data_IF_947753916921
#
_entry.id   IF_947753916921
#
_cell.length_a   1.000
_cell.length_b   1.000
_cell.length_c   1.000
_cell.angle_alpha   90.00
_cell.angle_beta   90.00
_cell.angle_gamma   90.00
#
_symmetry.space_group_name_H-M   'P 1'
#
loop_
_entity.id
_entity.type
_entity.pdbx_description
1 polymer ?
#
# COMPACT_ATOMS: atom_id res chain seq x y z
N UNK A 1 21.47 -14.10 29.58
CA UNK A 1 21.26 -15.36 28.63
C UNK A 1 20.68 -14.88 27.50
N UNK A 2 21.00 -15.75 26.17
CA UNK A 2 20.39 -15.52 24.94
C UNK A 2 19.00 -16.25 25.09
N UNK A 3 18.56 -15.00 23.96
CA UNK A 3 17.10 -15.08 24.00
C UNK A 3 16.90 -15.14 22.10
N UNK A 4 16.44 -16.14 21.51
CA UNK A 4 16.09 -15.88 20.26
C UNK A 4 14.76 -15.82 20.10
N UNK A 5 13.92 -15.36 19.38
CA UNK A 5 12.35 -15.38 18.90
C UNK A 5 12.52 -15.30 17.29
N UNK A 6 12.18 -16.34 16.24
CA UNK A 6 11.78 -16.23 15.40
C UNK A 6 10.06 -16.82 14.85
N UNK A 7 10.15 -16.24 13.80
CA UNK A 7 8.33 -16.10 13.15
C UNK A 7 8.55 -15.68 11.70
N UNK A 8 7.39 -17.06 11.01
CA UNK A 8 7.27 -17.03 9.52
C UNK A 8 6.28 -16.62 9.57
N UNK A 9 5.81 -16.58 8.23
CA UNK A 9 4.23 -16.04 8.00
C UNK A 9 4.50 -15.93 6.42
N UNK A 10 3.18 -16.08 5.84
CA UNK A 10 2.36 -16.13 4.52
C UNK A 10 1.12 -15.56 4.59
N UNK A 11 0.67 -14.51 3.67
CA UNK A 11 -0.38 -13.60 3.52
C UNK A 11 -0.98 -13.41 1.91
N UNK A 12 -1.77 -14.38 1.64
CA UNK A 12 -2.86 -14.30 0.29
C UNK A 12 -3.98 -13.21 0.33
N UNK A 13 -3.93 -12.27 -0.32
CA UNK A 13 -5.00 -11.69 -0.75
C UNK A 13 -5.76 -11.10 -2.07
N UNK A 14 -6.70 -11.29 -2.36
CA UNK A 14 -7.76 -11.38 -3.67
C UNK A 14 -8.87 -10.66 -3.41
N UNK A 15 -8.63 -9.51 -4.07
CA UNK A 15 -10.21 -8.57 -4.27
C UNK A 15 -10.28 -8.09 -5.73
N UNK A 16 -11.84 -8.31 -5.58
CA UNK A 16 -12.63 -8.08 -7.10
C UNK A 16 -13.62 -7.13 -6.80
N UNK A 17 -13.90 -6.66 -7.32
CA UNK A 17 -15.37 -5.41 -7.56
C UNK A 17 -15.90 -5.29 -8.93
N UNK A 18 -17.28 -5.73 -9.14
CA UNK A 18 -17.64 -5.44 -9.85
C UNK A 18 -19.02 -4.27 -9.65
N UNK A 19 -19.30 -3.28 -10.69
CA UNK A 19 -19.60 -2.01 -10.69
C UNK A 19 -20.79 -2.75 -11.68
N UNK A 20 -22.27 -2.66 -11.64
CA UNK A 20 -23.60 -2.29 -12.30
C UNK A 20 -24.04 -1.21 -11.75
N UNK A 21 -24.02 -0.07 -13.07
CA UNK A 21 -24.60 0.94 -13.21
C UNK A 21 -25.79 1.48 -13.96
N UNK A 22 -26.69 1.76 -13.29
CA UNK A 22 -28.00 2.13 -14.01
C UNK A 22 -28.20 3.67 -13.86
N UNK A 23 -28.87 4.23 -15.12
CA UNK A 23 -30.07 5.27 -14.72
C UNK A 23 -31.18 5.38 -15.81
N UNK A 24 -31.96 6.44 -15.27
CA UNK A 24 -32.96 6.58 -16.14
C UNK A 24 -33.47 8.03 -16.23
N UNK A 25 -33.83 8.40 -17.14
CA UNK A 25 -34.42 9.84 -17.57
C UNK A 25 -36.12 9.75 -17.54
N UNK A 26 -36.24 10.80 -17.42
CA UNK A 26 -38.46 11.03 -17.81
C UNK A 26 -39.16 10.02 -16.59
N UNK A 27 -38.75 9.83 -15.41
CA UNK A 27 -39.61 8.84 -14.59
C UNK A 27 -41.09 9.82 -14.77
N UNK A 28 -42.52 9.01 -14.58
CA UNK A 28 -43.46 9.59 -14.68
C UNK A 28 -44.10 10.62 -13.56
N UNK A 29 -43.06 10.53 -12.34
CA UNK A 29 -43.64 10.75 -11.35
C UNK A 29 -42.13 10.54 -9.77
N UNK A 30 -41.87 11.15 -9.29
CA UNK A 30 -41.38 11.20 -8.27
C UNK A 30 -41.56 9.96 -7.07
N UNK A 31 -42.48 9.58 -7.18
CA UNK A 31 -43.03 8.52 -6.35
C UNK A 31 -42.67 7.05 -7.08
N UNK A 32 -42.09 6.99 -7.89
CA UNK A 32 -41.49 5.94 -9.25
C UNK A 32 -40.57 6.00 -9.49
N UNK A 33 -39.46 5.92 -8.54
CA UNK A 33 -37.91 6.16 -9.42
C UNK A 33 -36.83 5.02 -10.05
N UNK A 34 -37.95 3.81 -10.63
CA UNK A 34 -37.25 2.83 -10.50
C UNK A 34 -36.89 2.99 -12.09
N UNK A 35 -35.70 2.11 -12.08
CA UNK A 35 -34.86 1.89 -13.72
C UNK A 35 -36.08 1.74 -14.79
N UNK A 36 -36.69 0.30 -14.83
CA UNK A 36 -37.90 0.04 -15.40
C UNK A 36 -39.19 0.98 -15.49
N UNK A 37 -38.94 1.92 -14.80
CA UNK A 37 -40.48 3.07 -15.11
C UNK A 37 -39.78 4.45 -15.75
N UNK A 38 -38.60 4.14 -16.82
CA UNK A 38 -38.04 5.13 -17.61
C UNK A 38 -39.60 5.32 -18.86
N UNK A 39 -39.10 6.48 -19.24
CA UNK A 39 -39.77 6.15 -20.62
C UNK A 39 -38.89 6.08 -22.08
N UNK A 40 -39.43 4.81 -22.71
CA UNK A 40 -39.02 4.46 -23.87
C UNK A 40 -37.88 5.77 -24.10
N UNK A 41 -37.14 5.47 -25.70
CA UNK A 41 -35.97 5.84 -26.52
C UNK A 41 -36.90 6.65 -27.18
N UNK A 42 -37.08 7.94 -27.58
CA UNK A 42 -37.86 8.79 -28.56
C UNK A 42 -37.00 9.31 -29.69
N UNK A 43 -37.34 9.94 -30.61
CA UNK A 43 -36.56 10.59 -31.38
C UNK A 43 -36.89 11.57 -31.67
N UNK A 44 -35.68 12.74 -31.31
CA UNK A 44 -36.65 13.98 -31.54
C UNK A 44 -35.67 14.72 -32.82
N UNK A 45 -35.79 14.75 -33.84
CA UNK A 45 -35.20 15.27 -34.85
C UNK A 45 -34.86 14.02 -35.79
N UNK A 46 -33.45 14.17 -35.65
CA UNK A 46 -32.53 12.94 -36.22
C UNK A 46 -31.47 12.34 -34.98
N UNK A 47 -32.09 12.75 -34.04
CA UNK A 47 -31.35 11.89 -32.83
C UNK A 47 -31.91 11.23 -32.21
N UNK A 48 -31.81 9.89 -31.62
CA UNK A 48 -32.15 8.75 -30.71
C UNK A 48 -31.69 9.19 -29.21
N UNK A 49 -32.33 9.88 -28.51
CA UNK A 49 -32.43 9.66 -27.27
C UNK A 49 -33.28 8.81 -26.62
N UNK A 50 -31.86 8.04 -25.56
CA UNK A 50 -32.16 6.81 -24.75
C UNK A 50 -32.42 7.38 -23.40
N UNK A 51 -32.84 7.56 -22.71
CA UNK A 51 -33.54 7.93 -21.39
C UNK A 51 -33.06 6.86 -20.21
N UNK A 52 -32.74 5.62 -20.66
CA UNK A 52 -32.41 4.31 -19.80
C UNK A 52 -30.77 4.15 -20.29
N UNK A 53 -30.07 3.60 -19.21
CA UNK A 53 -29.15 2.63 -19.72
C UNK A 53 -28.08 2.03 -18.52
N UNK A 54 -27.97 0.83 -18.78
CA UNK A 54 -27.66 -0.37 -17.70
C UNK A 54 -26.30 -0.29 -18.18
N UNK A 55 -25.23 -0.66 -17.64
CA UNK A 55 -23.75 -0.48 -17.94
C UNK A 55 -23.16 -1.49 -16.50
N UNK A 56 -22.55 -2.68 -16.95
CA UNK A 56 -21.74 -3.58 -15.75
C UNK A 56 -20.13 -3.35 -16.19
N UNK A 57 -19.25 -3.44 -15.23
CA UNK A 57 -17.99 -3.21 -15.61
C UNK A 57 -17.24 -4.11 -14.28
N UNK A 58 -16.20 -4.75 -14.46
CA UNK A 58 -15.20 -5.41 -13.39
C UNK A 58 -14.00 -4.33 -13.73
N UNK A 59 -14.16 -3.42 -12.87
CA UNK A 59 -12.86 -2.47 -12.80
C UNK A 59 -12.18 -2.64 -11.89
N UNK A 60 -11.51 -3.45 -10.98
CA UNK A 60 -10.99 -3.46 -9.73
C UNK A 60 -10.60 -4.94 -9.48
N UNK A 61 -9.58 -5.11 -9.89
CA UNK A 61 -9.01 -6.48 -9.35
C UNK A 61 -7.30 -6.45 -9.25
N UNK A 62 -7.38 -7.22 -7.74
CA UNK A 62 -5.92 -6.96 -6.85
C UNK A 62 -5.71 -8.04 -6.68
N UNK A 63 -4.49 -8.72 -6.85
CA UNK A 63 -4.08 -10.15 -5.97
C UNK A 63 -2.92 -9.75 -4.88
N UNK A 64 -2.59 -10.35 -3.78
CA UNK A 64 -1.48 -9.90 -2.85
C UNK A 64 -0.83 -10.79 -2.07
N UNK A 65 -0.06 -11.41 -2.70
CA UNK A 65 0.92 -12.20 -1.92
C UNK A 65 2.57 -11.91 -1.44
N UNK A 66 2.10 -12.11 -0.35
CA UNK A 66 3.09 -12.11 0.64
C UNK A 66 3.72 -13.19 1.76
N UNK A 67 5.41 -13.12 2.13
CA UNK A 67 6.00 -14.36 2.76
C UNK A 67 6.74 -13.01 3.56
N UNK A 68 6.90 -13.20 5.15
CA UNK A 68 7.06 -13.04 6.03
C UNK A 68 8.33 -14.00 6.80
N UNK A 69 9.64 -13.05 7.16
CA UNK A 69 10.46 -13.47 8.25
C UNK A 69 10.96 -12.12 8.88
N UNK A 70 10.39 -12.85 10.08
CA UNK A 70 11.21 -12.09 11.41
C UNK A 70 12.23 -12.74 12.68
N UNK A 71 13.05 -12.37 12.71
CA UNK A 71 14.47 -12.65 14.07
C UNK A 71 14.45 -11.73 15.14
N UNK A 72 13.91 -12.13 16.45
CA UNK A 72 14.52 -11.16 17.01
C UNK A 72 15.66 -11.63 18.17
N UNK A 73 16.34 -10.84 18.27
CA UNK A 73 17.56 -11.57 19.20
C UNK A 73 17.91 -10.70 20.52
N UNK A 74 17.91 -11.34 21.94
CA UNK A 74 18.05 -10.58 22.86
C UNK A 74 19.39 -10.86 23.79
N UNK A 75 20.41 -10.54 23.81
CA UNK A 75 21.79 -10.66 25.23
C UNK A 75 21.70 -10.05 26.28
N UNK A 76 21.64 -10.89 26.94
CA UNK A 76 21.48 -10.54 28.48
C UNK A 76 20.22 -9.49 28.45
N UNK A 77 19.47 -9.47 28.01
CA UNK A 77 18.73 -8.07 28.23
C UNK A 77 19.30 -6.75 28.10
N UNK A 78 20.11 -6.66 27.33
CA UNK A 78 21.50 -5.45 27.40
C UNK A 78 20.68 -5.21 25.84
N UNK A 79 21.13 -6.47 24.64
CA UNK A 79 21.63 -5.66 23.57
C UNK A 79 20.16 -6.34 22.96
N UNK A 80 19.14 -5.45 21.97
CA UNK A 80 18.60 -6.28 21.27
C UNK A 80 18.50 -5.85 19.81
N UNK A 81 18.27 -7.00 19.06
CA UNK A 81 18.80 -7.02 17.47
C UNK A 81 17.54 -7.05 16.56
N UNK A 82 16.12 -6.84 15.65
CA UNK A 82 15.50 -7.45 15.21
C UNK A 82 15.93 -7.20 13.84
N UNK A 83 15.49 -8.66 13.05
CA UNK A 83 15.75 -8.70 11.52
C UNK A 83 14.99 -8.97 11.00
N UNK A 84 14.18 -8.17 9.75
CA UNK A 84 12.65 -8.81 9.19
C UNK A 84 13.24 -8.89 7.37
N UNK A 85 12.62 -9.77 7.12
CA UNK A 85 12.37 -9.66 5.50
C UNK A 85 11.03 -9.44 5.20
N UNK A 86 10.14 -9.20 4.16
CA UNK A 86 9.25 -9.57 3.54
C UNK A 86 9.63 -9.23 1.98
N UNK A 87 8.87 -10.12 1.54
CA UNK A 87 8.67 -10.08 0.21
C UNK A 87 7.33 -10.28 -0.12
N UNK A 88 6.67 -9.54 -1.11
CA UNK A 88 5.18 -9.06 -1.31
C UNK A 88 5.28 -8.64 -3.25
N UNK A 89 3.84 -9.79 -3.90
CA UNK A 89 3.91 -9.78 -5.22
C UNK A 89 2.73 -9.22 -5.16
N UNK A 90 2.83 -8.50 -6.05
CA UNK A 90 1.04 -7.62 -6.52
C UNK A 90 1.08 -7.88 -8.38
N UNK A 91 -0.15 -8.29 -8.51
CA UNK A 91 -0.96 -8.41 -9.60
C UNK A 91 -0.96 -7.11 -10.24
N UNK A 92 -0.64 -5.54 -10.23
CA UNK A 92 -0.54 -4.36 -10.61
C UNK A 92 0.07 -4.36 -11.57
N UNK A 93 1.43 -4.75 -11.36
CA UNK A 93 2.92 -5.03 -12.04
C UNK A 93 2.89 -6.32 -12.87
N UNK A 94 3.66 -6.11 -14.10
CA UNK A 94 4.20 -7.17 -14.91
C UNK A 94 4.88 -8.48 -14.74
N UNK A 95 5.01 -8.85 -15.15
CA UNK A 95 6.09 -10.29 -15.20
C UNK A 95 7.58 -9.88 -15.18
N UNK A 96 8.09 -10.43 -14.30
CA UNK A 96 9.84 -9.47 -14.06
C UNK A 96 9.51 -8.35 -12.87
N UNK A 97 8.46 -7.77 -12.94
CA UNK A 97 8.40 -6.87 -11.56
C UNK A 97 7.25 -7.05 -10.68
N UNK A 98 6.65 -8.24 -10.51
CA UNK A 98 5.96 -8.49 -9.64
C UNK A 98 6.43 -8.71 -8.57
N UNK A 99 7.49 -9.07 -7.82
CA UNK A 99 8.14 -9.34 -6.77
C UNK A 99 8.63 -8.12 -6.03
N UNK A 100 8.52 -7.77 -5.04
CA UNK A 100 9.58 -6.77 -4.35
C UNK A 100 10.16 -7.21 -3.27
N UNK A 101 11.11 -7.20 -2.82
CA UNK A 101 12.13 -7.58 -1.24
C UNK A 101 12.15 -6.44 0.08
N UNK A 102 11.61 -6.32 1.14
CA UNK A 102 11.61 -5.31 2.04
C UNK A 102 12.28 -6.01 3.33
N UNK A 103 13.95 -5.45 3.15
CA UNK A 103 14.47 -5.71 4.26
C UNK A 103 14.24 -4.61 5.53
N UNK A 104 14.49 -5.23 6.49
CA UNK A 104 14.13 -3.97 7.98
C UNK A 104 15.04 -5.01 8.94
N UNK A 105 16.16 -3.67 9.49
CA UNK A 105 17.20 -4.07 10.75
C UNK A 105 16.98 -3.17 12.10
N UNK A 106 16.78 -3.63 12.64
CA UNK A 106 16.87 -2.55 14.09
C UNK A 106 17.95 -2.96 15.18
N UNK A 107 18.43 -2.23 15.90
CA UNK A 107 19.34 -2.46 17.39
C UNK A 107 18.97 -1.64 18.22
N UNK A 108 18.82 -2.16 19.74
CA UNK A 108 18.20 -1.03 20.61
C UNK A 108 19.25 -1.53 21.91
N UNK A 109 19.63 -0.46 22.25
CA UNK A 109 20.77 -1.06 23.98
C UNK A 109 19.94 -0.73 24.75
N UNK A 110 19.41 -1.83 25.96
CA UNK A 110 18.84 -0.95 27.22
C UNK A 110 20.47 -0.61 28.17
N UNK A 111 20.44 0.56 28.14
CA UNK A 111 21.96 1.18 28.51
C UNK A 111 21.78 0.90 30.18
N UNK A 112 20.38 0.92 30.97
CA UNK A 112 20.30 1.11 31.79
C UNK A 112 20.71 -0.22 32.57
N UNK A 113 20.38 -1.64 32.43
CA UNK A 113 20.86 -2.73 32.48
C UNK A 113 22.46 -2.97 32.64
N UNK A 114 23.34 -1.98 32.33
CA UNK A 114 24.58 -2.31 32.22
C UNK A 114 25.49 -1.57 33.46
N UNK A 115 26.65 -2.60 34.12
CA UNK A 115 27.12 -2.46 35.13
C UNK A 115 27.32 -1.00 35.77
N UNK A 116 27.98 -0.60 34.57
CA UNK A 116 28.69 0.96 34.74
C UNK A 116 27.78 2.29 34.89
N UNK A 117 26.27 1.57 34.53
CA UNK A 117 25.23 2.33 34.57
C UNK A 117 24.54 2.69 36.02
N UNK A 118 24.69 1.37 36.49
CA UNK A 118 23.99 1.00 37.73
C UNK A 118 25.04 2.13 38.94
N UNK A 119 24.35 2.31 39.60
CA UNK A 119 25.22 3.04 41.10
C UNK A 119 25.92 4.35 40.29
N UNK A 120 25.16 5.18 39.34
CA UNK A 120 25.28 6.49 38.69
C UNK A 120 24.60 7.54 39.56
N UNK A 121 24.91 8.45 39.56
CA UNK A 121 24.00 9.61 40.00
C UNK A 121 22.65 9.85 38.94
N UNK A 122 22.80 9.93 37.80
CA UNK A 122 22.39 9.68 36.74
C UNK A 122 21.18 8.70 36.62
N UNK A 123 21.49 7.51 37.53
CA UNK A 123 20.58 6.75 37.50
C UNK A 123 19.72 6.61 38.48
N UNK A 124 19.79 7.54 39.21
CA UNK A 124 18.83 7.69 40.12
C UNK A 124 17.55 8.33 39.37
N UNK A 125 17.77 9.54 38.40
CA UNK A 125 16.79 10.11 37.60
C UNK A 125 16.10 9.79 37.14
N UNK A 126 17.15 8.88 36.25
CA UNK A 126 16.95 8.66 34.38
C UNK A 126 16.70 6.71 35.13
N UNK A 127 15.44 5.82 35.07
CA UNK A 127 15.42 4.79 35.54
C UNK A 127 15.74 3.96 34.30
N UNK A 128 15.22 4.35 33.49
CA UNK A 128 15.46 3.59 31.77
C UNK A 128 15.77 4.61 31.21
N UNK A 129 17.07 4.19 29.87
CA UNK A 129 17.51 4.58 29.50
C UNK A 129 17.66 3.49 27.50
N UNK A 130 17.12 4.07 27.02
CA UNK A 130 17.02 2.72 25.59
C UNK A 130 17.21 3.26 23.94
N UNK A 131 18.36 3.59 24.15
CA UNK A 131 18.79 4.30 22.65
C UNK A 131 18.50 3.17 21.95
N UNK A 132 18.02 3.50 20.36
CA UNK A 132 18.17 3.03 19.42
C UNK A 132 17.90 2.97 17.98
N UNK A 133 18.48 2.27 16.85
CA UNK A 133 18.76 2.78 15.51
C UNK A 133 17.61 1.68 15.15
N UNK A 134 17.17 2.35 13.61
CA UNK A 134 16.70 1.34 12.95
C UNK A 134 16.67 1.84 11.05
N UNK A 135 16.33 1.09 10.29
CA UNK A 135 16.84 1.09 8.98
C UNK A 135 15.77 0.05 8.30
N UNK A 136 15.08 0.34 7.66
CA UNK A 136 14.10 -0.48 6.77
C UNK A 136 13.35 0.13 5.00
N UNK A 137 13.45 -0.74 4.53
CA UNK A 137 13.11 -0.24 3.30
C UNK A 137 11.19 -0.83 3.14
N UNK A 138 10.45 0.04 2.87
CA UNK A 138 9.00 -0.37 2.38
C UNK A 138 8.70 -0.40 1.29
N UNK A 139 8.03 -1.37 0.47
CA UNK A 139 7.04 -1.02 -0.88
C UNK A 139 5.93 -0.59 -1.40
N UNK A 140 5.50 0.46 -2.21
CA UNK A 140 4.09 1.15 -2.00
C UNK A 140 3.68 0.33 -3.83
N UNK A 141 2.90 0.09 -3.80
CA UNK A 141 1.95 0.39 -5.07
C UNK A 141 0.02 0.43 -4.92
N UNK A 142 0.26 1.39 -4.21
CA UNK A 142 -1.70 1.88 -3.81
C UNK A 142 -1.36 2.69 -4.87
N UNK A 143 -0.98 3.75 -5.65
CA UNK A 143 -0.66 5.02 -6.10
C UNK A 143 -0.52 4.26 -7.64
N UNK A 144 -0.38 3.15 -8.16
CA UNK A 144 -1.10 2.38 -9.12
C UNK A 144 -2.30 1.88 -9.33
N UNK A 145 -2.99 2.16 -10.41
CA UNK A 145 -4.41 1.84 -11.14
C UNK A 145 -4.24 0.37 -11.54
N UNK A 146 -5.34 -0.53 -10.82
CA UNK A 146 -5.56 -1.80 -10.92
C UNK A 146 -4.89 -2.57 -12.14
N UNK A 147 -5.28 -1.84 -13.57
CA UNK A 147 -4.94 -2.28 -14.76
C UNK A 147 -3.58 -1.10 -15.30
N UNK A 148 -2.91 -0.76 -15.12
CA UNK A 148 -2.40 0.44 -15.04
C UNK A 148 -1.34 -0.37 -16.32
N UNK A 149 -0.73 -1.40 -16.45
CA UNK A 149 0.04 -2.07 -16.67
C UNK A 149 -0.12 -2.92 -17.77
N UNK A 150 -1.97 -2.79 -17.92
CA UNK A 150 -2.59 -3.74 -18.94
C UNK A 150 -2.36 -2.83 -20.07
N UNK A 151 -2.95 -3.06 -21.32
CA UNK A 151 -3.20 -2.80 -22.30
C UNK A 151 -4.18 -2.43 -22.49
N UNK A 152 -5.15 -1.04 -22.91
CA UNK A 152 -6.67 -1.06 -22.64
C UNK A 152 -6.70 -0.46 -24.28
N UNK A 153 -8.14 -1.41 -24.60
CA UNK A 153 -8.35 -1.11 -25.99
C UNK A 153 -9.59 -0.66 -26.17
N UNK A 154 -10.08 1.01 -26.74
CA UNK A 154 -10.72 1.17 -26.74
C UNK A 154 -11.82 1.46 -28.11
N UNK A 155 -13.08 1.73 -28.14
CA UNK A 155 -13.61 1.44 -29.53
C UNK A 155 -13.33 2.70 -30.15
N UNK A 156 -13.10 2.19 -31.66
CA UNK A 156 -12.73 3.51 -32.72
C UNK A 156 -13.68 4.21 -33.32
N UNK A 157 -15.18 3.14 -33.00
CA UNK A 157 -16.32 3.42 -34.09
C UNK A 157 -16.34 2.20 -34.43
N UNK A 158 -17.06 2.32 -36.22
CA UNK A 158 -17.85 1.38 -36.83
C UNK A 158 -16.72 1.58 -38.30
N UNK A 159 -16.18 1.26 -38.92
CA UNK A 159 -15.58 0.99 -40.55
C UNK A 159 -15.92 -0.22 -40.96
N UNK A 160 -16.30 0.26 -42.47
CA UNK A 160 -17.04 -0.51 -43.36
C UNK A 160 -18.14 -1.55 -42.64
N UNK A 161 -18.69 -0.95 -41.58
CA UNK A 161 -19.71 -1.61 -40.81
C UNK A 161 -19.62 -2.96 -39.51
N UNK A 162 -17.83 -2.94 -39.52
CA UNK A 162 -17.15 -3.60 -38.47
C UNK A 162 -16.88 -2.83 -37.51
N UNK A 163 -16.83 -3.12 -36.46
CA UNK A 163 -16.44 -2.26 -35.11
C UNK A 163 -14.74 -2.56 -35.12
N UNK A 164 -14.13 -1.45 -35.17
CA UNK A 164 -13.07 -0.76 -34.81
C UNK A 164 -12.41 -0.36 -33.40
N UNK A 165 -11.41 -1.04 -33.48
CA UNK A 165 -10.56 -0.67 -31.63
C UNK A 165 -8.76 -0.26 -31.96
N UNK A 166 -8.67 0.73 -31.05
CA UNK A 166 -7.42 1.39 -31.06
C UNK A 166 -6.55 0.83 -29.76
N UNK A 167 -5.60 1.12 -29.39
CA UNK A 167 -4.97 0.96 -28.17
C UNK A 167 -5.40 2.05 -27.20
N UNK A 168 -5.82 2.38 -26.14
CA UNK A 168 -6.18 3.75 -25.40
C UNK A 168 -5.47 4.46 -24.71
N UNK A 169 -4.24 3.54 -24.11
CA UNK A 169 -3.17 4.59 -23.90
C UNK A 169 -1.64 3.65 -23.78
N UNK A 170 -0.96 4.72 -24.10
CA UNK A 170 0.74 4.03 -23.91
C UNK A 170 0.85 3.73 -22.71
N UNK A 171 1.86 2.07 -22.53
CA UNK A 171 1.51 1.77 -21.10
C UNK A 171 3.23 1.53 -20.95
N UNK A 172 3.43 1.93 -19.83
CA UNK A 172 5.05 1.65 -19.40
C UNK A 172 4.95 0.10 -18.71
N UNK A 173 5.69 -1.05 -19.40
CA UNK A 173 5.78 -2.12 -18.89
C UNK A 173 6.68 -2.32 -18.41
N UNK A 174 7.57 -1.46 -17.95
CA UNK A 174 8.90 -1.15 -16.54
C UNK A 174 8.67 -0.88 -15.23
N UNK A 175 7.52 -0.47 -14.91
CA UNK A 175 6.64 0.22 -13.61
C UNK A 175 7.16 -0.93 -12.68
N UNK A 176 7.65 -0.53 -11.61
CA UNK A 176 8.11 -1.29 -10.47
C UNK A 176 7.53 -0.98 -8.88
N UNK A 177 7.86 -1.77 -7.76
CA UNK A 177 7.36 -1.10 -6.77
C UNK A 177 7.83 0.35 -6.19
N UNK A 178 7.49 1.77 -5.94
CA UNK A 178 8.10 2.47 -5.32
C UNK A 178 8.26 2.07 -3.78
N UNK A 179 9.55 2.55 -3.70
CA UNK A 179 10.65 2.27 -2.45
C UNK A 179 10.58 3.41 -1.64
N UNK A 180 10.45 3.28 -0.02
CA UNK A 180 10.52 4.31 1.03
C UNK A 180 11.98 3.32 1.85
N UNK A 181 12.92 3.84 1.73
CA UNK A 181 14.02 3.75 2.65
C UNK A 181 14.42 4.58 3.67
N UNK A 182 13.68 3.83 5.02
CA UNK A 182 14.01 4.75 6.67
C UNK A 182 14.84 4.59 6.80
N UNK A 183 15.35 5.85 7.90
CA UNK A 183 16.86 5.22 8.98
C UNK A 183 16.33 6.59 9.85
N UNK A 184 16.04 5.57 11.43
CA UNK A 184 15.32 6.23 12.37
C UNK A 184 16.21 5.77 13.40
N UNK A 185 16.47 6.86 14.24
CA UNK A 185 16.99 7.21 15.49
C UNK A 185 16.32 7.37 16.47
N UNK A 186 16.36 6.73 17.68
CA UNK A 186 15.09 6.93 18.90
C UNK A 186 15.86 7.06 20.15
N UNK A 187 15.00 7.31 21.02
CA UNK A 187 15.33 7.29 22.29
C UNK A 187 14.28 6.94 23.57
N UNK A 188 14.43 5.80 24.53
CA UNK A 188 13.31 5.86 25.56
C UNK A 188 13.65 6.02 26.54
N UNK A 189 13.09 7.09 27.22
CA UNK A 189 13.90 7.39 28.61
C UNK A 189 12.74 7.36 29.67
N UNK A 190 13.03 6.51 30.58
CA UNK A 190 12.27 6.56 31.88
C UNK A 190 12.62 7.28 32.58
N UNK A 191 11.79 8.42 34.01
CA UNK A 191 12.34 8.86 34.95
C UNK A 191 11.55 8.93 35.98
N UNK A 192 12.05 9.02 37.30
CA UNK A 192 11.64 8.43 38.27
C UNK A 192 10.84 7.41 39.00
N UNK A 193 11.23 6.33 38.86
CA UNK A 193 10.76 5.31 38.41
C UNK A 193 9.72 5.27 37.61
N UNK A 194 10.30 5.49 36.41
CA UNK A 194 8.82 5.21 35.25
C UNK A 194 7.69 5.95 35.83
N UNK A 195 7.74 6.93 36.33
CA UNK A 195 6.72 7.91 36.80
C UNK A 195 6.38 8.70 35.12
N UNK A 196 7.42 8.97 34.99
CA UNK A 196 7.50 9.84 33.66
C UNK A 196 8.45 9.15 32.25
N UNK A 197 7.84 9.17 31.53
CA UNK A 197 8.58 8.22 30.32
C UNK A 197 8.83 9.74 29.02
N UNK A 198 9.87 9.71 28.50
CA UNK A 198 10.23 10.10 27.17
C UNK A 198 10.33 9.58 26.05
N UNK A 199 9.78 9.66 24.70
CA UNK A 199 10.45 8.86 23.60
C UNK A 199 10.86 10.05 22.78
N UNK A 200 11.89 10.31 22.02
CA UNK A 200 11.98 10.86 21.07
C UNK A 200 12.40 10.32 19.70
N UNK A 201 12.33 10.98 19.04
CA UNK A 201 12.45 10.15 17.42
C UNK A 201 13.02 10.78 16.25
N UNK A 202 14.09 11.00 15.98
CA UNK A 202 14.25 11.34 14.04
C UNK A 202 14.54 10.21 13.11
N UNK A 203 13.77 11.27 11.99
CA UNK A 203 13.53 9.82 10.97
C UNK A 203 13.93 10.45 9.87
N UNK A 204 14.87 9.88 8.94
CA UNK A 204 15.15 10.59 7.50
C UNK A 204 14.47 9.22 6.61
N UNK A 205 14.07 10.20 5.21
CA UNK A 205 12.94 8.93 4.42
C UNK A 205 13.14 8.95 3.31
N UNK A 206 13.79 8.38 2.53
CA UNK A 206 14.32 8.83 0.64
C UNK A 206 13.07 7.99 -0.08
N UNK A 207 12.30 8.36 -0.67
CA UNK A 207 11.52 7.36 -1.98
C UNK A 207 12.47 7.48 -2.88
N UNK A 208 12.36 6.17 -3.47
CA UNK A 208 12.47 5.73 -4.90
C UNK A 208 11.36 5.65 -5.60
N UNK A 209 12.07 5.37 -6.96
CA UNK A 209 11.04 4.76 -7.97
C UNK A 209 9.74 5.44 -7.88
N UNK A 210 9.24 6.29 -7.54
CA UNK A 210 7.84 7.11 -7.22
C UNK A 210 6.93 6.80 -8.46
N UNK A 211 5.84 6.32 -7.95
CA UNK A 211 4.93 6.42 -9.18
C UNK A 211 3.65 7.58 -9.05
N UNK A 212 3.64 7.95 -10.32
CA UNK A 212 3.46 9.18 -11.21
C UNK A 212 2.70 9.49 -12.49
N UNK A 213 1.84 9.65 -12.06
CA UNK A 213 0.83 9.82 -13.54
C UNK A 213 1.24 11.21 -14.57
N UNK A 214 1.98 11.00 -15.93
CA UNK A 214 2.14 11.81 -16.62
C UNK A 214 1.49 12.05 -17.06
N UNK A 215 0.29 13.72 -17.56
CA UNK A 215 -0.36 13.60 -18.91
C UNK A 215 0.76 14.14 -19.51
N UNK A 216 0.72 13.27 -21.23
CA UNK A 216 1.47 13.56 -22.09
C UNK A 216 0.16 14.31 -22.95
N UNK A 217 0.44 15.40 -23.45
CA UNK A 217 -0.54 16.65 -24.13
C UNK A 217 0.18 16.79 -25.07
#
# INVERSE_FOLDING_TARGET
GHTVTALAGGEFYDFKNYVISGFSQGAPTDLIPWLTASTPPSVQGTTIVNPAGASSNFNQWERITSAIGRVNYTYKNRYLLTGVVRVDGSSRLKKGNYYGTFPGVSVGWNLHNENFYQGTFISKYLSSVKPRISYGVNGNVSSLGFFATSQVYNNAGTYNGFGGTYAGSYINSDVRWERTNSLDFGADLGCLNERITLTADYFIRNVFDKLAGLNIS
#
